data_IF_946864973242
#
_entry.id   IF_946864973242
#
_cell.length_a   1.000
_cell.length_b   1.000
_cell.length_c   1.000
_cell.angle_alpha   90.00
_cell.angle_beta   90.00
_cell.angle_gamma   90.00
#
_symmetry.space_group_name_H-M   'P 1'
#
loop_
_entity.id
_entity.type
_entity.pdbx_description
1 polymer ?
#
# COMPACT_ATOMS: atom_id res chain seq x y z
N UNK A 1 3.73 23.27 1.43
CA UNK A 1 3.31 22.00 1.21
C UNK A 1 3.63 20.81 2.13
N UNK A 2 2.86 20.21 2.46
CA UNK A 2 3.05 19.18 3.72
C UNK A 2 3.77 18.28 2.41
N UNK A 3 5.13 17.88 2.70
CA UNK A 3 5.93 16.82 2.27
C UNK A 3 5.70 15.36 3.19
N UNK A 4 5.79 15.32 4.34
CA UNK A 4 5.64 14.11 5.31
C UNK A 4 4.13 13.63 4.49
N UNK A 5 2.54 14.54 4.48
CA UNK A 5 1.66 13.85 3.86
C UNK A 5 1.55 13.27 2.24
N UNK A 6 2.57 14.32 1.66
CA UNK A 6 2.11 13.73 0.07
C UNK A 6 3.55 12.36 0.21
N UNK A 7 4.46 12.61 1.02
CA UNK A 7 5.01 10.60 0.83
C UNK A 7 3.90 9.78 1.54
N UNK A 8 3.28 9.93 2.54
CA UNK A 8 2.46 8.51 3.30
C UNK A 8 1.79 8.90 1.69
N UNK A 9 1.14 9.55 1.13
CA UNK A 9 -0.48 9.14 0.10
C UNK A 9 0.30 8.42 -0.98
N UNK A 10 1.62 8.98 -1.47
CA UNK A 10 2.42 8.34 -2.58
C UNK A 10 2.71 6.65 -2.52
N UNK A 11 3.07 6.48 -1.14
CA UNK A 11 3.29 4.96 -0.52
C UNK A 11 2.60 4.08 -0.87
N UNK A 12 1.07 4.97 0.21
CA UNK A 12 0.04 3.80 -0.05
C UNK A 12 -0.28 3.22 -1.52
N UNK A 13 -0.23 4.46 -2.23
CA UNK A 13 -0.92 4.32 -3.52
C UNK A 13 0.44 2.93 -4.09
N UNK A 14 1.72 3.15 -3.94
CA UNK A 14 2.45 2.41 -4.63
C UNK A 14 2.22 0.45 -3.84
N UNK A 15 1.67 0.39 -2.66
CA UNK A 15 1.39 -0.57 -1.83
C UNK A 15 0.59 -1.12 -2.62
N UNK A 16 -0.77 -0.22 -2.92
CA UNK A 16 -2.03 -0.87 -3.74
C UNK A 16 -1.31 -1.44 -4.83
N UNK A 17 -0.16 -0.96 -5.74
CA UNK A 17 -0.26 -1.46 -7.10
C UNK A 17 0.62 -2.55 -6.92
N UNK A 18 1.51 -2.53 -6.26
CA UNK A 18 2.58 -3.64 -5.83
C UNK A 18 1.30 -5.10 -5.62
N UNK A 19 0.58 -5.18 -5.30
CA UNK A 19 -0.22 -6.17 -3.97
C UNK A 19 -1.32 -6.36 -5.81
N UNK A 20 -1.57 -5.44 -5.56
CA UNK A 20 -2.16 -5.91 -7.40
C UNK A 20 -1.71 -6.73 -8.18
N UNK A 21 -0.61 -6.27 -8.46
CA UNK A 21 0.17 -6.86 -9.78
C UNK A 21 0.58 -8.10 -9.22
N UNK A 22 1.08 -8.61 -7.91
CA UNK A 22 1.16 -9.80 -7.32
C UNK A 22 0.14 -10.96 -7.37
N UNK A 23 -1.21 -10.51 -7.66
CA UNK A 23 -2.48 -10.82 -6.89
C UNK A 23 -2.37 -12.48 -7.93
N UNK A 24 -2.90 -13.67 -7.37
CA UNK A 24 -3.30 -13.90 -6.14
C UNK A 24 -2.24 -14.07 -4.83
N UNK A 25 -1.32 -13.79 -5.01
CA UNK A 25 -0.20 -14.18 -4.15
C UNK A 25 -0.12 -12.92 -3.17
N UNK A 26 -0.18 -13.00 -1.74
CA UNK A 26 -0.25 -12.24 -0.68
C UNK A 26 2.01 -12.06 -0.96
N UNK A 27 2.18 -10.70 -0.57
CA UNK A 27 3.51 -10.12 -0.72
C UNK A 27 4.04 -9.93 0.59
N UNK A 28 5.27 -10.12 0.86
CA UNK A 28 5.86 -10.28 2.43
C UNK A 28 6.31 -8.50 2.55
N UNK A 29 6.60 -8.16 3.53
CA UNK A 29 6.88 -6.47 4.03
C UNK A 29 8.07 -6.18 3.51
N UNK A 30 9.10 -7.31 3.06
CA UNK A 30 10.54 -7.25 2.71
C UNK A 30 10.62 -6.35 0.83
N UNK A 31 9.64 -7.17 0.62
CA UNK A 31 9.07 -6.75 -0.80
C UNK A 31 8.47 -5.35 -0.78
N UNK A 32 7.50 -5.00 0.24
CA UNK A 32 7.46 -3.55 -0.01
C UNK A 32 8.04 -2.77 0.34
N UNK A 33 8.76 -2.74 1.24
CA UNK A 33 10.50 -2.59 1.59
C UNK A 33 11.10 -2.08 0.35
N UNK A 34 11.61 -2.75 0.02
CA UNK A 34 12.10 -2.98 -1.22
C UNK A 34 11.26 -1.92 -2.38
N UNK A 35 10.35 -1.93 -2.38
CA UNK A 35 9.30 -0.89 -3.48
C UNK A 35 9.57 0.04 -2.90
N UNK A 36 9.25 0.90 -2.23
CA UNK A 36 9.43 2.04 -0.75
C UNK A 36 10.82 2.69 -1.14
N UNK A 37 11.77 1.79 -0.87
CA UNK A 37 13.02 2.60 -0.82
C UNK A 37 13.05 2.78 -2.45
N UNK A 38 12.92 2.46 -3.22
CA UNK A 38 13.06 2.60 -4.82
C UNK A 38 12.28 3.96 -4.96
N UNK A 39 11.40 4.06 -4.49
CA UNK A 39 10.71 5.63 -4.66
C UNK A 39 11.52 6.65 -3.59
N UNK A 40 11.65 6.12 -2.30
CA UNK A 40 11.92 6.48 -1.04
C UNK A 40 13.41 6.21 -0.56
N UNK A 41 14.41 6.30 -0.93
CA UNK A 41 15.46 5.42 -0.62
C UNK A 41 15.98 5.42 1.23
N UNK A 42 15.31 6.45 1.82
CA UNK A 42 15.14 6.61 3.23
C UNK A 42 13.85 5.29 4.07
N UNK A 43 13.47 5.13 3.34
CA UNK A 43 12.24 4.04 3.98
C UNK A 43 12.39 3.45 5.06
N UNK A 44 12.08 3.22 5.57
CA UNK A 44 11.71 2.13 7.17
C UNK A 44 10.97 1.29 7.07
N UNK A 45 11.40 -0.44 7.70
CA UNK A 45 10.24 -1.19 7.44
C UNK A 45 9.48 -0.89 8.60
N UNK A 46 9.86 0.11 9.82
CA UNK A 46 8.27 1.00 10.08
C UNK A 46 7.78 1.41 9.44
N UNK A 47 8.09 2.44 8.56
CA UNK A 47 7.35 3.37 8.04
C UNK A 47 6.30 2.43 7.12
N UNK A 48 6.69 1.75 6.39
CA UNK A 48 6.20 0.46 5.75
C UNK A 48 4.86 -0.21 6.62
N UNK A 49 5.15 -0.45 7.75
CA UNK A 49 4.16 -1.08 8.54
C UNK A 49 2.91 0.03 8.77
N UNK A 50 3.50 1.19 8.80
CA UNK A 50 3.01 2.29 9.62
C UNK A 50 1.93 2.62 8.12
N UNK A 51 1.94 2.62 7.19
CA UNK A 51 1.13 2.62 5.95
C UNK A 51 0.24 1.21 5.46
N UNK A 52 0.96 0.16 6.06
CA UNK A 52 -0.19 -1.19 5.69
C UNK A 52 -1.20 -1.00 6.97
N UNK A 53 -0.84 -0.74 8.16
CA UNK A 53 -1.83 -0.47 9.18
C UNK A 53 -3.03 0.45 8.66
N UNK A 54 -2.87 1.51 7.91
CA UNK A 54 -3.78 2.57 7.34
C UNK A 54 -4.18 2.00 6.67
N UNK A 55 -3.56 1.45 5.59
CA UNK A 55 -4.75 0.04 4.38
C UNK A 55 -5.36 -0.51 5.12
N UNK A 56 -5.14 -1.14 5.95
CA UNK A 56 -5.89 -2.14 6.54
C UNK A 56 -7.24 -1.36 7.35
N UNK A 57 -7.15 -0.25 8.09
CA UNK A 57 -7.48 0.53 8.79
C UNK A 57 -9.15 0.79 7.72
N UNK A 58 -8.78 1.23 6.28
CA UNK A 58 -9.49 1.87 5.34
C UNK A 58 -10.09 0.26 4.95
N UNK A 59 -9.92 -0.99 4.98
CA UNK A 59 -10.37 -2.42 4.87
C UNK A 59 -9.54 -2.40 3.24
N UNK A 60 -8.50 -1.73 2.88
CA UNK A 60 -8.04 -2.19 1.32
C UNK A 60 -7.28 -3.23 1.67
N UNK A 61 -6.73 -3.70 2.47
CA UNK A 61 -5.97 -4.86 2.28
C UNK A 61 -5.99 -5.93 4.04
N UNK A 62 -6.14 -7.48 3.69
CA UNK A 62 -5.65 -8.48 4.80
C UNK A 62 -4.35 -8.10 4.98
N UNK A 63 -3.86 -8.20 6.01
CA UNK A 63 -2.38 -8.15 6.88
C UNK A 63 -2.24 -9.40 7.57
N UNK A 64 -1.49 -10.47 7.07
CA UNK A 64 -1.00 -11.60 7.95
C UNK A 64 0.08 -11.19 9.14
N UNK A 65 0.12 -11.34 10.17
CA UNK A 65 0.91 -10.92 11.03
C UNK A 65 1.79 -12.68 11.43
N UNK A 66 3.07 -12.79 10.60
CA UNK A 66 3.84 -13.68 11.41
C UNK A 66 4.27 -13.74 13.17
N UNK A 67 3.86 -14.53 13.84
CA UNK A 67 4.51 -15.13 15.34
C UNK A 67 5.79 -14.64 14.97
N UNK A 68 6.35 -14.81 13.96
CA UNK A 68 8.02 -14.99 13.79
C UNK A 68 8.95 -13.15 13.82
N UNK A 69 7.87 -12.30 13.26
CA UNK A 69 7.93 -11.37 13.26
C UNK A 69 7.02 -10.49 11.86
N UNK A 70 7.83 -11.26 10.42
CA UNK A 70 7.23 -10.91 9.35
C UNK A 70 6.23 -10.71 8.62
N UNK A 71 5.34 -9.56 8.40
CA UNK A 71 4.19 -9.49 7.96
C UNK A 71 3.99 -9.42 6.52
N UNK A 72 2.71 -9.90 5.98
CA UNK A 72 2.47 -10.32 4.61
C UNK A 72 1.00 -9.62 4.58
N UNK A 73 0.66 -9.39 3.21
CA UNK A 73 -0.30 -8.80 2.53
C UNK A 73 -1.48 -9.48 1.41
N UNK A 74 -2.30 -8.85 1.26
CA UNK A 74 -2.97 -8.96 0.25
C UNK A 74 -4.06 -8.29 0.10
N UNK A 75 -4.42 -7.85 -1.59
CA UNK A 75 -5.66 -6.50 -1.61
C UNK A 75 -7.06 -7.26 -1.16
N UNK A 76 -8.13 -6.62 -0.51
CA UNK A 76 -9.81 -7.24 -0.51
C UNK A 76 -10.26 -7.06 -1.62
N UNK A 77 -11.38 -6.99 -1.45
CA UNK A 77 -12.25 -6.79 -2.93
C UNK A 77 -12.24 -5.26 -2.89
N UNK A 78 -12.51 -4.53 -1.99
CA UNK A 78 -12.46 -3.01 -2.08
C UNK A 78 -11.12 -2.27 -2.25
N UNK A 79 -10.17 -3.07 -1.89
CA UNK A 79 -8.70 -2.61 -2.77
C UNK A 79 -8.46 -2.82 -3.98
N UNK A 80 -8.96 -3.66 -4.51
CA UNK A 80 -8.67 -4.11 -5.68
C UNK A 80 -9.68 -3.26 -6.47
N UNK A 81 -11.25 -2.63 -6.11
CA UNK A 81 -11.86 -1.43 -6.85
C UNK A 81 -11.43 -0.20 -6.79
N UNK A 82 -10.79 0.04 -5.45
CA UNK A 82 -9.59 1.35 -5.70
C UNK A 82 -8.41 1.25 -6.62
N UNK A 83 -7.82 0.20 -7.14
CA UNK A 83 -6.77 0.11 -8.06
C UNK A 83 -7.47 0.35 -9.40
N UNK A 84 -8.25 -0.53 -9.53
CA UNK A 84 -8.89 -0.30 -11.25
C UNK A 84 -10.84 0.45 -11.18
N UNK A 85 -10.00 2.17 -10.32
CA UNK A 85 -10.94 2.66 -10.50
C UNK A 85 -12.42 2.37 -10.47
N UNK A 86 -12.89 1.44 -9.81
CA UNK A 86 -14.45 1.47 -10.00
C UNK A 86 -15.41 2.11 -9.15
N UNK A 87 -14.51 2.47 -7.65
CA UNK A 87 -15.16 3.20 -6.67
C UNK A 87 -14.53 4.19 -6.82
N UNK A 88 -15.02 5.37 -5.98
CA UNK A 88 -13.98 6.67 -5.70
C UNK A 88 -13.34 6.34 -4.68
N UNK A 89 -11.52 6.25 -4.72
CA UNK A 89 -10.77 6.56 -3.64
C UNK A 89 -10.66 7.19 -2.49
N UNK A 90 -11.14 8.67 -2.52
CA UNK A 90 -10.95 9.71 -1.66
C UNK A 90 -10.05 10.01 -1.14
N UNK A 91 -9.82 11.23 -0.02
CA UNK A 91 -8.47 11.33 0.40
C UNK A 91 -7.64 10.62 0.85
N UNK A 92 -5.88 10.98 1.28
CA UNK A 92 -5.22 9.88 1.85
C UNK A 92 -4.62 8.99 0.94
N UNK A 93 -4.79 8.81 -0.51
CA UNK A 93 -3.82 7.97 -1.00
C UNK A 93 -3.83 8.33 -2.46
N UNK A 94 -2.58 8.46 -3.09
CA UNK A 94 -1.89 9.35 -3.89
C UNK A 94 -2.42 8.74 -5.19
N UNK A 95 -3.58 8.23 -5.56
CA UNK A 95 -4.46 7.42 -6.79
C UNK A 95 -4.09 8.67 -7.95
N UNK A 96 -3.37 8.69 -9.02
CA UNK A 96 -3.57 9.63 -10.29
C UNK A 96 -4.97 9.64 -10.49
N UNK A 97 -5.35 10.25 -11.31
CA UNK A 97 -6.56 11.41 -11.91
C UNK A 97 -6.89 10.21 -12.96
N UNK A 98 -7.81 9.41 -13.45
CA UNK A 98 -8.31 8.86 -14.42
C UNK A 98 -8.12 9.41 -15.69
N UNK A 99 -6.81 9.31 -16.66
CA UNK A 99 -7.17 10.45 -18.01
C UNK A 99 -7.84 8.75 -19.15
N UNK A 100 -8.22 7.69 -19.06
CA UNK A 100 -9.04 7.16 -19.93
C UNK A 100 -10.14 6.89 -19.81
#
# INVERSE_FOLDING_TARGET
PDLGKLRREQLRWLMLLVLDRSRPYPIGEAVLAGAAQDMYPDATALEVRRELDYLDTRRLIDITKSPSGPWSAELTRHGVDIVEYSIDCGPGIARPPKYW
#
